data_IF_534399325781
#
_entry.id   IF_534399325781
#
_cell.length_a   1.000
_cell.length_b   1.000
_cell.length_c   1.000
_cell.angle_alpha   90.00
_cell.angle_beta   90.00
_cell.angle_gamma   90.00
#
_symmetry.space_group_name_H-M   'P 1'
#
loop_
_entity.id
_entity.type
_entity.pdbx_description
1 polymer ?
#
# COMPACT_ATOMS: atom_id res chain seq x y z
N UNK A 1 10.32 -2.94 -8.32
CA UNK A 1 9.65 -4.38 -8.38
C UNK A 1 10.44 -5.64 -7.23
N UNK A 2 11.93 -5.88 -8.08
CA UNK A 2 13.27 -7.02 -7.32
C UNK A 2 12.57 -7.01 -5.95
N UNK A 3 12.71 -5.97 -5.17
CA UNK A 3 12.82 -5.91 -3.84
C UNK A 3 11.71 -6.42 -2.96
N UNK A 4 10.41 -5.79 -3.75
CA UNK A 4 9.05 -6.40 -3.14
C UNK A 4 8.73 -7.69 -3.45
N UNK A 5 9.06 -8.07 -4.64
CA UNK A 5 8.99 -9.59 -5.34
C UNK A 5 9.53 -10.24 -3.82
N UNK A 6 10.67 -10.23 -3.71
CA UNK A 6 11.92 -11.38 -3.02
C UNK A 6 11.29 -11.34 -1.35
N UNK A 7 11.10 -9.66 -0.78
CA UNK A 7 10.34 -9.40 0.27
C UNK A 7 8.89 -10.03 0.31
N UNK A 8 8.17 -10.05 -0.49
CA UNK A 8 6.11 -10.37 -0.23
C UNK A 8 6.76 -12.13 -0.30
N UNK A 9 7.35 -12.59 -1.37
CA UNK A 9 7.69 -13.97 -1.69
C UNK A 9 7.71 -14.80 -0.37
N UNK A 10 9.17 -13.62 0.89
CA UNK A 10 9.41 -14.82 1.80
C UNK A 10 8.65 -14.27 2.76
N UNK A 11 7.42 -13.27 2.67
CA UNK A 11 6.82 -12.64 3.89
C UNK A 11 5.53 -13.81 3.87
N UNK A 12 4.80 -14.06 2.87
CA UNK A 12 3.70 -14.75 2.28
C UNK A 12 3.96 -15.90 1.90
N UNK A 13 4.77 -16.56 0.78
CA UNK A 13 4.34 -17.55 0.01
C UNK A 13 4.50 -18.95 0.74
N UNK A 14 5.84 -19.29 1.87
CA UNK A 14 5.14 -20.27 3.01
C UNK A 14 4.21 -20.88 3.48
N UNK A 15 3.33 -19.39 3.73
CA UNK A 15 1.63 -19.68 4.31
C UNK A 15 0.65 -19.54 3.57
N UNK A 16 0.67 -20.02 2.19
CA UNK A 16 -0.27 -20.21 0.79
C UNK A 16 -0.33 -21.51 0.70
N UNK A 17 -1.54 -21.90 0.10
CA UNK A 17 -1.98 -22.71 -0.58
C UNK A 17 -0.75 -23.44 -1.53
N UNK A 18 -0.64 -24.67 -2.10
CA UNK A 18 0.12 -24.72 -3.20
C UNK A 18 -0.35 -24.55 -4.31
N UNK A 19 0.95 -23.89 -5.22
CA UNK A 19 0.38 -23.55 -6.30
C UNK A 19 -0.03 -21.71 -6.04
N UNK A 20 -0.26 -20.90 -5.00
CA UNK A 20 -0.21 -20.11 -4.90
C UNK A 20 0.70 -18.94 -4.48
N UNK A 21 1.00 -18.14 -5.27
CA UNK A 21 1.59 -16.75 -4.75
C UNK A 21 1.77 -15.59 -4.01
N UNK A 22 2.00 -14.95 -3.53
CA UNK A 22 1.67 -13.55 -2.89
C UNK A 22 1.15 -12.66 -3.98
N UNK A 23 1.29 -12.54 -4.78
CA UNK A 23 0.99 -11.57 -6.35
C UNK A 23 -0.46 -12.11 -6.28
N UNK A 24 -0.90 -13.29 -6.37
CA UNK A 24 -2.25 -13.66 -6.38
C UNK A 24 -3.29 -13.11 -5.07
N UNK A 25 -2.75 -12.78 -4.46
CA UNK A 25 -3.32 -11.89 -3.31
C UNK A 25 -3.66 -10.77 -3.51
N UNK A 26 -3.85 -10.23 -4.18
CA UNK A 26 -3.60 -8.39 -4.77
C UNK A 26 -4.27 -8.43 -6.14
N UNK A 27 -5.28 -7.47 -6.29
CA UNK A 27 -5.92 -7.41 -7.72
C UNK A 27 -5.05 -6.42 -8.28
N UNK A 28 -4.24 -5.26 -7.56
CA UNK A 28 -3.33 -4.42 -7.98
C UNK A 28 -2.05 -4.53 -7.21
N UNK A 29 -1.15 -4.18 -7.87
CA UNK A 29 0.41 -3.90 -7.23
C UNK A 29 0.87 -2.52 -8.13
N UNK A 30 1.53 -1.74 -7.41
CA UNK A 30 2.19 -0.19 -7.72
C UNK A 30 3.39 -0.14 -6.88
N UNK A 31 4.67 -0.51 -7.38
CA UNK A 31 5.55 -0.59 -6.72
C UNK A 31 6.28 1.44 -7.21
N UNK A 32 6.84 1.19 -6.70
CA UNK A 32 7.85 3.05 -6.34
C UNK A 32 6.73 4.11 -6.14
N UNK A 33 5.37 4.11 -5.86
CA UNK A 33 4.34 4.97 -5.63
C UNK A 33 4.97 6.06 -5.66
N UNK A 34 6.02 6.75 -5.11
CA UNK A 34 6.87 7.88 -4.25
C UNK A 34 6.19 8.83 -4.00
N UNK A 35 5.10 8.27 -2.49
CA UNK A 35 4.90 8.88 -1.20
C UNK A 35 5.58 10.14 -0.81
N UNK A 36 5.48 11.69 -0.69
CA UNK A 36 3.50 11.63 -0.60
C UNK A 36 3.33 11.92 -2.18
N UNK A 37 4.02 12.14 -2.87
CA UNK A 37 3.66 12.88 -4.81
C UNK A 37 2.82 11.62 -5.09
N UNK A 38 2.11 10.39 -4.60
CA UNK A 38 0.96 9.52 -5.05
C UNK A 38 -0.17 9.91 -5.00
N UNK A 39 -0.29 10.78 -4.10
CA UNK A 39 -1.55 11.43 -3.07
C UNK A 39 -1.65 13.04 -3.66
N UNK A 40 -0.38 13.64 -3.90
CA UNK A 40 -0.51 15.34 -4.74
C UNK A 40 -0.47 15.58 -5.70
N UNK A 41 -0.13 14.87 -6.73
CA UNK A 41 0.28 14.94 -8.14
C UNK A 41 -0.39 13.72 -9.19
N UNK A 42 -0.70 14.21 -10.58
CA UNK A 42 -0.79 12.75 -11.63
C UNK A 42 0.49 12.64 -12.27
N UNK A 43 1.16 11.62 -11.50
CA UNK A 43 2.38 10.77 -12.18
C UNK A 43 1.89 9.88 -13.54
N UNK A 44 2.98 9.81 -14.06
CA UNK A 44 2.75 8.62 -14.97
C UNK A 44 2.93 7.45 -14.91
N UNK A 45 2.27 6.37 -15.26
CA UNK A 45 2.17 4.99 -14.46
C UNK A 45 2.88 3.93 -15.99
N UNK A 46 3.50 3.11 -15.37
CA UNK A 46 3.76 2.55 -16.40
C UNK A 46 3.80 0.85 -15.55
N UNK A 47 3.54 -0.39 -16.65
CA UNK A 47 3.33 -1.38 -16.35
C UNK A 47 4.54 -2.19 -16.55
N UNK A 48 5.00 -2.92 -15.12
CA UNK A 48 6.26 -4.01 -15.39
C UNK A 48 5.73 -5.01 -16.09
N UNK A 49 6.33 -5.37 -17.24
CA UNK A 49 5.92 -6.38 -18.06
C UNK A 49 6.98 -7.50 -18.30
N UNK A 50 7.96 -7.50 -17.38
CA UNK A 50 8.62 -8.76 -17.44
C UNK A 50 9.59 -8.95 -16.04
N UNK A 51 10.19 -9.43 -15.99
CA UNK A 51 10.20 -10.33 -13.93
C UNK A 51 11.68 -9.35 -13.91
N UNK A 52 12.60 -8.98 -15.36
CA UNK A 52 13.89 -8.84 -14.85
C UNK A 52 13.16 -6.53 -15.00
N UNK A 53 12.35 -6.32 -14.98
CA UNK A 53 11.59 -5.04 -14.77
C UNK A 53 11.45 -4.20 -15.65
N UNK A 54 11.22 -4.82 -16.86
CA UNK A 54 10.92 -3.93 -18.82
C UNK A 54 9.83 -2.76 -18.10
N UNK A 55 9.63 -1.82 -18.18
CA UNK A 55 8.62 -0.50 -18.23
C UNK A 55 7.96 -0.44 -19.76
N UNK A 56 6.82 -0.70 -19.77
CA UNK A 56 5.94 -0.24 -21.08
C UNK A 56 5.20 0.75 -20.31
N UNK A 57 4.99 2.14 -21.25
CA UNK A 57 4.17 3.06 -20.68
C UNK A 57 2.84 2.91 -20.52
N UNK A 58 1.82 3.10 -19.80
CA UNK A 58 0.23 2.50 -19.04
C UNK A 58 -0.53 3.91 -19.29
N UNK A 59 -1.15 4.09 -19.91
CA UNK A 59 -2.14 4.88 -19.50
C UNK A 59 -3.39 4.53 -18.47
N UNK A 60 -3.79 3.40 -18.13
CA UNK A 60 -4.60 3.30 -17.47
C UNK A 60 -3.86 1.81 -16.86
N UNK A 61 -4.54 1.87 -14.92
CA UNK A 61 -4.07 0.74 -14.10
C UNK A 61 -5.66 -0.64 -14.57
N UNK A 62 -5.49 -1.75 -14.27
CA UNK A 62 -6.54 -3.05 -14.69
C UNK A 62 -5.90 -3.63 -12.99
N UNK A 63 -7.21 -4.56 -12.74
CA UNK A 63 -6.81 -5.66 -12.04
C UNK A 63 -6.13 -6.47 -12.58
N UNK A 64 -5.45 -7.04 -11.75
CA UNK A 64 -4.22 -8.62 -11.93
C UNK A 64 -2.92 -7.46 -12.33
N UNK A 65 -2.77 -6.03 -12.65
CA UNK A 65 -1.64 -5.45 -12.99
C UNK A 65 -0.73 -5.24 -12.21
N UNK A 66 0.58 -4.88 -12.52
CA UNK A 66 1.85 -4.59 -11.98
C UNK A 66 2.47 -3.37 -12.19
N UNK A 67 2.49 -2.58 -11.64
CA UNK A 67 2.92 -1.18 -12.16
C UNK A 67 3.78 -0.66 -11.52
N UNK A 68 4.48 0.61 -11.57
CA UNK A 68 5.68 1.59 -11.25
C UNK A 68 5.14 2.85 -11.89
N UNK A 69 5.23 3.89 -10.78
CA UNK A 69 4.54 5.20 -10.03
C UNK A 69 3.29 5.40 -10.00
N UNK A 70 2.55 6.03 -11.11
CA UNK A 70 1.06 6.37 -10.91
C UNK A 70 0.61 7.34 -10.21
N UNK A 71 -0.94 7.52 -9.69
CA UNK A 71 -1.51 7.97 -8.66
C UNK A 71 -2.37 7.63 -8.12
N UNK A 72 -3.06 7.86 -6.44
CA UNK A 72 -4.01 7.51 -6.20
C UNK A 72 -5.38 7.81 -6.67
N UNK A 73 -5.45 8.73 -8.08
CA UNK A 73 -6.53 9.21 -8.63
C UNK A 73 -6.47 8.19 -9.91
N UNK A 74 -5.49 7.83 -10.39
CA UNK A 74 -6.01 6.54 -11.27
C UNK A 74 -6.29 5.16 -10.74
N UNK A 75 -5.90 4.88 -9.20
CA UNK A 75 -6.16 3.89 -8.39
C UNK A 75 -7.93 4.24 -8.67
N UNK A 76 -7.90 4.72 -8.19
CA UNK A 76 -10.02 5.33 -7.78
C UNK A 76 -10.65 4.92 -9.44
N UNK A 77 -10.38 5.39 -10.41
CA UNK A 77 -10.74 5.29 -11.42
C UNK A 77 -10.27 3.78 -12.15
N UNK A 78 -9.51 3.14 -11.39
CA UNK A 78 -8.83 1.75 -12.44
C UNK A 78 -9.69 1.14 -11.72
N UNK A 79 -10.18 1.08 -10.36
CA UNK A 79 -11.24 0.50 -9.65
C UNK A 79 -12.85 0.60 -9.39
N UNK A 80 -13.11 1.67 -10.25
CA UNK A 80 -14.14 2.06 -10.48
C UNK A 80 -14.77 2.50 -9.20
N UNK A 81 -14.38 3.46 -8.02
CA UNK A 81 -15.05 3.28 -6.69
C UNK A 81 -14.12 4.88 -6.45
N UNK A 82 -14.89 5.66 -5.10
CA UNK A 82 -14.52 7.07 -5.51
C UNK A 82 -14.10 7.02 -3.51
N UNK A 83 -13.39 8.00 -3.01
CA UNK A 83 -13.63 8.34 -1.88
C UNK A 83 -13.67 7.25 -0.53
N UNK A 84 -14.61 7.63 -0.01
CA UNK A 84 -14.84 6.51 1.46
C UNK A 84 -15.39 5.06 1.05
N UNK A 85 -15.20 4.61 -0.40
CA UNK A 85 -15.24 3.52 -0.70
C UNK A 85 -14.21 2.04 -0.55
N UNK A 86 -12.71 3.31 -0.25
CA UNK A 86 -11.62 3.55 -0.18
C UNK A 86 -11.23 3.06 0.97
N UNK A 87 -10.38 2.11 1.90
CA UNK A 87 -9.12 2.33 3.14
C UNK A 87 -8.04 2.26 2.34
N UNK A 88 -7.43 2.95 2.89
CA UNK A 88 -6.02 2.81 3.33
C UNK A 88 -5.22 2.68 4.72
N UNK A 89 -4.37 1.47 3.87
CA UNK A 89 -3.40 1.13 5.64
C UNK A 89 -2.43 1.45 5.40
N UNK A 90 -1.68 2.25 6.45
CA UNK A 90 -0.24 2.41 6.11
C UNK A 90 0.45 3.25 7.66
N UNK A 91 1.70 3.12 7.76
CA UNK A 91 2.45 2.86 8.79
C UNK A 91 2.67 4.44 9.39
N UNK A 92 2.50 5.61 8.46
CA UNK A 92 3.50 7.26 8.24
C UNK A 92 1.99 7.86 8.15
N UNK A 93 1.85 8.80 9.01
CA UNK A 93 1.08 9.73 9.42
C UNK A 93 0.74 10.90 8.07
N UNK A 94 2.00 11.75 7.73
CA UNK A 94 1.85 12.99 7.19
C UNK A 94 2.14 12.34 5.30
N UNK A 95 3.16 11.39 4.91
CA UNK A 95 3.35 10.76 3.81
C UNK A 95 1.89 10.44 3.25
N UNK A 96 1.61 9.75 4.03
CA UNK A 96 0.47 8.77 3.89
C UNK A 96 -0.82 9.33 4.08
N UNK A 97 -1.41 8.95 5.36
CA UNK A 97 -2.33 8.54 5.86
C UNK A 97 -3.25 10.04 5.36
N UNK A 98 -2.56 11.55 5.90
CA UNK A 98 -3.40 12.37 6.15
C UNK A 98 -3.81 12.89 5.09
N UNK A 99 -2.50 12.54 3.78
CA UNK A 99 -2.86 12.89 2.17
C UNK A 99 -4.34 11.88 1.76
N UNK A 100 -4.08 10.77 2.12
CA UNK A 100 -4.92 10.28 1.52
C UNK A 100 -6.83 10.55 1.92
N UNK A 101 -6.41 11.03 3.43
CA UNK A 101 -7.81 11.81 3.75
C UNK A 101 -8.10 12.90 3.71
N UNK A 102 -7.00 13.63 3.34
CA UNK A 102 -7.17 15.20 2.57
C UNK A 102 -7.47 15.32 1.44
N UNK A 103 -6.90 15.07 0.53
CA UNK A 103 -6.95 14.83 -1.10
C UNK A 103 -8.36 13.74 -2.00
N UNK A 104 -8.52 12.65 -1.23
CA UNK A 104 -9.08 12.07 -1.57
C UNK A 104 -10.24 11.41 -0.75
N UNK A 105 -10.69 11.97 0.44
CA UNK A 105 -11.53 11.35 1.10
C UNK A 105 -11.57 9.80 1.68
N UNK A 106 -10.83 9.17 1.81
CA UNK A 106 -10.41 7.62 1.39
C UNK A 106 -9.99 7.57 3.00
N UNK A 107 -10.89 6.41 3.81
CA UNK A 107 -10.92 6.04 4.66
C UNK A 107 -9.67 5.79 4.96
N UNK A 108 -8.71 5.67 6.52
CA UNK A 108 -7.48 5.35 6.82
C UNK A 108 -7.36 4.15 8.13
N UNK A 109 -6.53 3.78 8.02
CA UNK A 109 -5.84 2.94 9.02
C UNK A 109 -4.86 3.44 9.06
N UNK A 110 -4.49 3.59 11.01
CA UNK A 110 -2.83 3.45 11.09
C UNK A 110 -2.08 2.59 11.75
N UNK A 111 -1.13 1.93 11.16
CA UNK A 111 -0.46 0.68 11.74
C UNK A 111 1.02 1.36 12.36
N UNK A 112 0.85 1.61 13.56
CA UNK A 112 1.52 2.33 14.62
C UNK A 112 2.62 1.15 15.73
N UNK A 113 3.36 0.21 15.32
CA UNK A 113 4.33 -0.69 16.16
C UNK A 113 4.45 -0.43 17.23
N UNK A 114 4.67 1.10 18.13
CA UNK A 114 4.94 1.74 18.98
C UNK A 114 3.89 1.51 19.99
N UNK A 115 2.74 0.91 19.64
CA UNK A 115 1.45 1.47 20.67
C UNK A 115 1.78 0.19 21.27
N UNK A 116 1.90 -0.47 20.65
CA UNK A 116 2.21 -2.35 22.02
C UNK A 116 3.10 -1.72 22.61
N UNK A 117 4.19 -1.31 22.87
CA UNK A 117 5.33 -1.17 23.97
C UNK A 117 4.30 0.24 24.96
N UNK A 118 3.98 0.90 24.35
CA UNK A 118 3.09 2.45 25.34
C UNK A 118 2.60 1.70 25.91
N UNK A 119 1.26 0.63 25.84
CA UNK A 119 0.28 -0.04 26.35
C UNK A 119 0.56 -0.76 27.25
N UNK A 120 1.65 -1.76 26.90
CA UNK A 120 2.38 -2.23 28.16
C UNK A 120 2.89 -1.50 29.15
N UNK A 121 3.72 -0.41 28.89
CA UNK A 121 4.08 0.78 30.06
C UNK A 121 3.17 1.30 30.52
N UNK A 122 2.57 1.73 30.07
CA UNK A 122 0.89 2.01 30.64
C UNK A 122 0.59 1.44 31.51
N UNK A 123 0.14 0.02 30.93
CA UNK A 123 -0.18 -0.96 32.46
C UNK A 123 0.26 -1.13 33.62
N UNK A 124 1.98 -1.13 32.95
CA UNK A 124 3.18 -1.25 34.86
C UNK A 124 3.22 -0.47 35.64
N UNK A 125 3.05 1.60 35.02
CA UNK A 125 3.06 2.46 35.52
C UNK A 125 1.13 2.48 36.41
N UNK A 126 0.35 2.15 36.18
CA UNK A 126 -0.48 1.97 36.98
C UNK A 126 -0.44 1.41 38.41
N UNK A 127 0.27 0.02 37.90
CA UNK A 127 0.47 -0.13 39.35
C UNK A 127 1.42 0.06 40.74
N UNK A 128 1.82 0.99 40.20
CA UNK A 128 2.69 1.94 41.36
C UNK A 128 1.61 3.30 41.82
N UNK A 129 0.49 3.56 41.61
CA UNK A 129 -0.62 4.40 42.03
C UNK A 129 -1.46 3.60 42.73
N UNK A 130 -1.41 2.72 43.44
CA UNK A 130 -2.20 2.73 44.46
C UNK A 130 -1.46 2.62 46.21
#
# INVERSE_FOLDING_TARGET
>A
YNYTEKMMSFAYNRFLPEGMVWRDLFDMVIVMARKPEFFNHNMSLYEVVTEDGLLRPALKAKTGGLYCGGSARMVEKALNVSGDELLYVGDHIYTDNALAKLNFKWRTALIIRELELEIDALAAGRSHTA
#
